data_IF_532970868786
#
_entry.id   IF_532970868786
#
_cell.length_a   1.000
_cell.length_b   1.000
_cell.length_c   1.000
_cell.angle_alpha   90.00
_cell.angle_beta   90.00
_cell.angle_gamma   90.00
#
_symmetry.space_group_name_H-M   'P 1'
#
loop_
_entity.id
_entity.type
_entity.pdbx_description
1 polymer ?
#
# COMPACT_ATOMS: atom_id res chain seq x y z
N UNK A 1 -15.43 -22.45 17.38
CA UNK A 1 -15.71 -23.20 16.07
C UNK A 1 -14.93 -22.55 15.32
N UNK A 2 -14.22 -23.05 14.19
CA UNK A 2 -13.88 -22.48 12.86
C UNK A 2 -14.32 -21.90 11.76
N UNK A 3 -14.74 -20.73 11.67
CA UNK A 3 -15.76 -20.23 10.77
C UNK A 3 -15.31 -20.71 9.52
N UNK A 4 -16.00 -21.06 8.26
CA UNK A 4 -15.48 -21.52 7.69
C UNK A 4 -14.94 -19.93 6.65
N UNK A 5 -13.79 -20.80 6.05
CA UNK A 5 -13.26 -19.07 5.43
C UNK A 5 -13.52 -19.13 3.85
N UNK A 6 -14.21 -17.55 3.38
CA UNK A 6 -14.61 -17.22 2.18
C UNK A 6 -14.37 -17.84 0.88
N UNK A 7 -13.17 -17.95 1.13
CA UNK A 7 -12.07 -18.43 -0.15
C UNK A 7 -11.59 -19.63 -0.31
N UNK A 8 -11.77 -20.34 -1.46
CA UNK A 8 -11.63 -21.67 -1.69
C UNK A 8 -10.89 -21.98 -2.79
N UNK A 9 -10.31 -23.35 -2.64
CA UNK A 9 -9.72 -23.74 -3.97
C UNK A 9 -10.17 -25.42 -4.29
N UNK A 10 -10.54 -25.63 -5.47
CA UNK A 10 -10.60 -26.83 -5.76
C UNK A 10 -9.70 -27.64 -6.85
N UNK A 11 -8.51 -28.26 -6.35
CA UNK A 11 -7.65 -28.93 -6.58
C UNK A 11 -7.53 -29.72 -7.99
N UNK A 12 -8.62 -30.57 -8.58
CA UNK A 12 -8.93 -31.58 -9.01
C UNK A 12 -8.71 -30.86 -10.68
N UNK A 13 -8.10 -30.24 -11.05
CA UNK A 13 -8.06 -29.23 -12.45
C UNK A 13 -6.16 -28.97 -12.88
N UNK A 14 -6.16 -28.71 -14.11
CA UNK A 14 -4.98 -27.90 -14.61
C UNK A 14 -5.17 -26.65 -14.35
N UNK A 15 -6.54 -25.89 -14.28
CA UNK A 15 -6.51 -24.86 -13.86
C UNK A 15 -7.68 -24.60 -12.51
N UNK A 16 -7.05 -24.60 -11.29
CA UNK A 16 -7.95 -24.52 -10.62
C UNK A 16 -8.94 -23.06 -10.33
N UNK A 17 -10.04 -23.48 -9.60
CA UNK A 17 -11.11 -22.17 -9.62
C UNK A 17 -10.62 -21.43 -8.21
N UNK A 18 -10.82 -20.34 -8.39
CA UNK A 18 -10.63 -19.74 -7.04
C UNK A 18 -12.47 -19.19 -7.07
N UNK A 19 -13.03 -19.71 -5.63
CA UNK A 19 -14.09 -19.09 -5.38
C UNK A 19 -14.33 -17.94 -4.18
N UNK A 20 -15.23 -17.07 -4.26
CA UNK A 20 -15.22 -16.30 -3.35
C UNK A 20 -17.09 -16.79 -2.62
N UNK A 21 -17.53 -16.85 -1.25
CA UNK A 21 -18.32 -17.59 -0.87
C UNK A 21 -19.33 -18.65 -1.47
N UNK A 22 -18.83 -19.53 -2.41
CA UNK A 22 -19.35 -20.31 -3.38
C UNK A 22 -19.09 -20.02 -4.92
N UNK A 23 -19.00 -18.75 -5.19
CA UNK A 23 -18.94 -18.11 -6.40
C UNK A 23 -17.36 -18.70 -7.25
N UNK A 24 -17.14 -18.49 -8.51
CA UNK A 24 -16.23 -18.51 -9.29
C UNK A 24 -15.98 -17.54 -9.71
N UNK A 25 -14.84 -16.87 -9.16
CA UNK A 25 -14.29 -15.46 -9.29
C UNK A 25 -13.35 -15.28 -10.39
N UNK A 26 -12.61 -16.63 -10.64
CA UNK A 26 -11.54 -16.88 -11.52
C UNK A 26 -10.61 -18.33 -11.34
N UNK A 27 -9.55 -18.44 -12.42
CA UNK A 27 -9.08 -19.25 -11.86
C UNK A 27 -7.18 -19.28 -12.19
N UNK A 28 -6.75 -19.89 -11.37
CA UNK A 28 -5.14 -19.63 -11.46
C UNK A 28 -4.41 -21.13 -11.47
N UNK A 29 -3.25 -21.31 -12.04
CA UNK A 29 -2.32 -22.46 -11.76
C UNK A 29 -2.58 -23.20 -10.63
N UNK A 30 -2.56 -24.50 -10.19
CA UNK A 30 -2.55 -25.29 -8.80
C UNK A 30 -1.02 -24.68 -7.92
N UNK A 31 0.42 -24.18 -8.53
CA UNK A 31 1.06 -23.68 -7.91
C UNK A 31 0.78 -22.01 -6.92
N UNK A 32 -0.20 -21.13 -7.94
CA UNK A 32 -0.19 -20.47 -6.88
C UNK A 32 -1.40 -19.84 -6.14
N UNK A 33 -2.10 -20.87 -6.67
CA UNK A 33 -3.66 -21.06 -6.46
C UNK A 33 -4.25 -21.34 -4.77
N UNK A 34 -3.24 -21.89 -4.01
CA UNK A 34 -3.49 -22.08 -2.24
C UNK A 34 -2.50 -20.74 -2.06
N UNK A 35 -1.18 -20.45 -2.32
CA UNK A 35 -1.13 -19.49 -2.06
C UNK A 35 -1.86 -17.79 -1.61
N UNK A 36 -2.62 -17.80 -3.40
CA UNK A 36 -3.89 -16.55 -3.56
C UNK A 36 -4.90 -17.07 -2.43
N UNK A 37 -5.03 -18.05 -2.18
CA UNK A 37 -6.40 -17.95 -1.31
C UNK A 37 -6.09 -17.89 0.12
N UNK A 38 -4.58 -18.29 0.29
CA UNK A 38 -4.01 -17.98 2.17
C UNK A 38 -4.32 -16.62 2.19
N UNK A 39 -3.28 -16.14 1.08
CA UNK A 39 -3.48 -14.15 1.30
C UNK A 39 -4.81 -13.59 1.65
N UNK A 40 -5.82 -13.62 0.58
CA UNK A 40 -6.77 -13.93 0.49
C UNK A 40 -7.51 -14.19 1.67
N UNK A 41 -7.70 -14.92 2.18
CA UNK A 41 -8.36 -15.16 3.61
C UNK A 41 -7.78 -14.45 5.12
N UNK A 42 -6.54 -14.61 4.93
CA UNK A 42 -5.52 -13.83 6.17
C UNK A 42 -6.43 -12.21 5.92
N UNK A 43 -6.14 -11.27 4.60
CA UNK A 43 -6.76 -10.11 4.37
C UNK A 43 -8.42 -10.38 5.09
N UNK A 44 -9.11 -11.29 4.91
CA UNK A 44 -10.15 -10.99 5.49
C UNK A 44 -10.16 -11.36 6.93
N UNK A 45 -9.72 -12.02 7.20
CA UNK A 45 -9.42 -12.08 8.64
C UNK A 45 -8.72 -10.58 9.54
N UNK A 46 -7.41 -9.81 8.97
CA UNK A 46 -7.12 -8.53 9.16
C UNK A 46 -8.26 -7.85 9.29
N UNK A 47 -9.21 -7.80 7.99
CA UNK A 47 -10.43 -6.90 8.28
C UNK A 47 -11.39 -6.79 9.07
N UNK A 48 -11.66 -8.37 9.40
CA UNK A 48 -12.54 -8.81 10.54
C UNK A 48 -11.77 -8.16 11.89
N UNK A 49 -10.42 -8.20 11.87
CA UNK A 49 -9.80 -8.17 13.52
C UNK A 49 -9.77 -6.35 13.69
N UNK A 50 -9.66 -5.35 12.09
CA UNK A 50 -9.87 -3.96 12.06
C UNK A 50 -11.44 -3.60 12.65
N UNK A 51 -12.21 -4.50 11.88
CA UNK A 51 -13.86 -3.26 11.98
C UNK A 51 -14.34 -4.39 14.00
N UNK A 52 -13.63 -5.26 14.49
CA UNK A 52 -13.78 -5.18 16.01
C UNK A 52 -13.16 -4.35 16.68
N UNK A 53 -11.81 -4.03 16.33
CA UNK A 53 -11.04 -3.10 16.75
C UNK A 53 -12.10 -1.38 16.77
N UNK A 54 -12.44 -1.29 15.62
CA UNK A 54 -13.07 -0.12 15.45
C UNK A 54 -14.60 0.17 16.52
N UNK A 55 -15.40 -0.80 16.22
CA UNK A 55 -16.43 -1.38 17.11
C UNK A 55 -16.11 -1.07 18.44
N UNK A 56 -14.83 -1.46 19.29
CA UNK A 56 -14.80 -1.22 20.77
C UNK A 56 -14.39 -0.04 20.53
N UNK A 57 -13.96 1.04 19.97
CA UNK A 57 -13.47 2.17 19.77
C UNK A 57 -14.59 3.05 20.18
N UNK A 58 -15.94 2.85 18.88
CA UNK A 58 -16.92 4.00 18.17
C UNK A 58 -18.20 3.32 19.72
N UNK A 59 -18.41 2.01 20.02
CA UNK A 59 -18.89 1.90 21.13
C UNK A 59 -18.75 2.88 22.63
N UNK A 60 -17.55 3.17 22.70
CA UNK A 60 -16.97 3.72 24.07
C UNK A 60 -18.32 5.40 23.68
N UNK A 61 -17.91 5.52 22.39
CA UNK A 61 -18.65 7.21 22.23
C UNK A 61 -19.88 7.33 21.91
N UNK A 62 -20.81 6.00 22.05
CA UNK A 62 -21.89 5.89 21.51
C UNK A 62 -22.16 5.73 20.25
N UNK A 63 -21.30 5.35 19.69
CA UNK A 63 -21.68 5.35 17.86
C UNK A 63 -22.38 4.00 17.17
N UNK A 64 -22.80 3.97 16.18
CA UNK A 64 -23.40 2.78 15.19
C UNK A 64 -22.68 2.15 14.27
N UNK A 65 -22.90 0.73 13.83
CA UNK A 65 -22.25 0.27 13.26
C UNK A 65 -21.75 1.17 11.53
N UNK A 66 -22.87 2.10 11.01
CA UNK A 66 -21.73 2.84 10.03
C UNK A 66 -20.45 3.64 10.15
N UNK A 67 -20.55 3.87 11.55
CA UNK A 67 -19.22 4.69 11.86
C UNK A 67 -18.09 3.74 11.99
N UNK A 68 -18.31 2.55 12.34
CA UNK A 68 -17.45 1.35 12.32
C UNK A 68 -16.64 1.31 11.42
N UNK A 69 -17.43 1.12 10.10
CA UNK A 69 -17.43 0.87 8.52
C UNK A 69 -16.62 2.39 8.07
N UNK A 70 -16.67 3.28 8.44
CA UNK A 70 -16.25 4.48 8.12
C UNK A 70 -15.02 4.57 8.54
N UNK A 71 -14.96 4.26 9.87
CA UNK A 71 -13.70 4.38 10.52
C UNK A 71 -12.62 3.26 9.85
N UNK A 72 -13.00 1.70 10.12
CA UNK A 72 -12.12 0.89 9.44
C UNK A 72 -11.84 1.77 8.16
N UNK A 73 -12.63 1.97 7.33
CA UNK A 73 -12.16 2.53 5.76
C UNK A 73 -11.12 3.35 6.02
N UNK A 74 -11.27 4.66 6.54
CA UNK A 74 -10.58 5.72 7.32
C UNK A 74 -9.09 5.36 7.50
N UNK A 75 -8.89 3.94 7.99
CA UNK A 75 -8.17 3.64 8.63
C UNK A 75 -7.16 2.70 7.68
N UNK A 76 -8.19 2.02 6.92
CA UNK A 76 -7.11 1.22 5.50
C UNK A 76 -6.78 2.37 4.37
N UNK A 77 -7.41 3.51 4.38
CA UNK A 77 -6.82 4.48 3.15
C UNK A 77 -5.79 4.71 3.62
N UNK A 78 -5.46 5.15 5.04
CA UNK A 78 -4.38 5.74 5.42
C UNK A 78 -3.07 4.15 5.58
N UNK A 79 -3.71 3.03 5.58
CA UNK A 79 -2.24 2.07 5.61
C UNK A 79 -2.12 1.84 4.27
N UNK A 80 -3.36 1.78 3.52
CA UNK A 80 -2.94 1.83 1.91
C UNK A 80 -1.74 2.59 1.51
N UNK A 81 -0.99 1.82 0.40
CA UNK A 81 0.23 2.69 -0.27
C UNK A 81 -0.49 4.02 -1.16
N UNK A 82 0.32 5.01 -0.92
CA UNK A 82 -0.23 5.69 -1.23
C UNK A 82 0.16 5.97 -2.91
N UNK A 83 -1.35 6.15 -3.51
CA UNK A 83 -0.90 6.12 -5.26
C UNK A 83 -0.79 7.60 -5.91
N UNK A 84 -0.51 8.89 -4.97
CA UNK A 84 0.00 9.70 -6.07
C UNK A 84 0.05 10.71 -4.98
N UNK A 85 0.25 11.92 -5.46
CA UNK A 85 1.05 12.75 -4.48
C UNK A 85 2.54 12.72 -3.51
N UNK A 86 3.22 13.70 -2.84
CA UNK A 86 4.19 13.83 -1.88
C UNK A 86 4.32 12.67 -1.32
N UNK A 87 3.05 11.69 -0.92
CA UNK A 87 3.39 10.82 0.00
C UNK A 87 3.64 9.14 -1.17
N UNK A 88 3.19 9.34 -2.16
CA UNK A 88 4.00 8.31 -3.27
C UNK A 88 5.02 8.64 -3.74
N UNK A 89 5.47 9.62 -3.71
CA UNK A 89 7.33 10.01 -3.51
C UNK A 89 8.09 9.15 -2.71
N UNK A 90 7.47 10.21 -1.46
CA UNK A 90 8.05 9.91 -0.26
C UNK A 90 8.28 8.02 -0.19
N UNK A 91 7.22 7.23 -0.79
CA UNK A 91 6.94 5.83 -0.44
C UNK A 91 8.35 5.18 -2.12
N UNK A 92 8.34 5.78 -2.48
CA UNK A 92 9.24 5.53 -3.75
C UNK A 92 10.36 5.60 -3.08
N UNK A 93 10.70 6.79 -2.23
CA UNK A 93 12.14 6.90 -2.28
C UNK A 93 12.59 5.84 -1.05
N UNK A 94 11.64 5.56 -0.02
CA UNK A 94 11.89 3.88 1.24
C UNK A 94 12.10 3.06 0.26
N UNK A 95 11.30 2.71 -0.82
CA UNK A 95 11.35 1.38 -1.49
C UNK A 95 12.77 1.86 -2.64
N UNK A 96 13.28 2.55 -2.93
CA UNK A 96 14.42 2.84 -3.11
C UNK A 96 15.56 2.80 -2.07
N UNK A 97 15.65 3.34 -1.07
CA UNK A 97 16.30 3.14 0.04
C UNK A 97 16.71 1.51 0.61
N UNK A 98 15.29 0.71 0.20
CA UNK A 98 15.54 -0.93 0.86
C UNK A 98 15.93 -1.15 -0.41
N UNK A 99 16.00 -0.87 -1.69
CA UNK A 99 16.73 -1.64 -2.35
C UNK A 99 18.20 -1.49 -2.69
N UNK A 100 18.71 -0.22 -2.20
CA UNK A 100 20.29 0.24 -1.69
C UNK A 100 20.77 -0.66 -1.01
N UNK A 101 19.64 -1.00 0.33
CA UNK A 101 20.00 -1.76 1.17
C UNK A 101 21.01 -0.77 2.31
N UNK A 102 20.42 0.74 2.17
CA UNK A 102 21.39 2.20 3.22
C UNK A 102 20.15 2.14 4.26
N UNK A 103 20.91 2.55 5.23
CA UNK A 103 20.24 3.30 6.34
C UNK A 103 20.10 4.51 6.50
N UNK A 104 18.94 4.94 7.29
CA UNK A 104 18.93 6.81 6.53
C UNK A 104 19.70 7.74 6.57
N UNK A 105 20.95 7.48 7.40
CA UNK A 105 22.05 8.30 7.32
C UNK A 105 22.20 8.24 6.23
N UNK A 106 22.71 7.01 5.80
CA UNK A 106 23.76 6.82 4.22
C UNK A 106 22.56 7.48 3.01
N UNK A 107 21.36 6.70 3.12
CA UNK A 107 20.39 7.52 1.96
C UNK A 107 19.92 8.79 2.32
N UNK A 108 20.21 9.18 3.26
CA UNK A 108 20.35 10.97 2.94
C UNK A 108 21.53 11.74 2.58
N UNK A 109 22.72 11.18 3.00
CA UNK A 109 23.89 11.39 2.30
C UNK A 109 24.20 11.41 1.25
N UNK A 110 23.35 9.58 0.44
CA UNK A 110 22.92 9.67 -0.87
C UNK A 110 22.63 11.08 -1.40
N UNK A 111 21.13 10.95 -1.34
CA UNK A 111 20.31 11.85 -2.00
C UNK A 111 20.77 13.73 -1.72
N UNK A 112 22.00 13.50 -0.99
CA UNK A 112 22.62 14.50 -1.29
C UNK A 112 23.37 15.38 -2.20
N UNK A 113 23.99 13.71 -2.68
CA UNK A 113 25.08 13.84 -3.98
C UNK A 113 24.05 14.08 -5.06
N UNK A 114 22.66 14.23 -5.02
CA UNK A 114 21.88 14.61 -6.38
C UNK A 114 21.39 15.73 -5.70
N UNK A 115 21.91 16.54 -5.13
CA UNK A 115 21.02 17.60 -5.15
C UNK A 115 19.98 18.18 -4.10
N UNK A 116 19.61 16.82 -3.36
CA UNK A 116 18.43 16.89 -2.37
C UNK A 116 18.43 16.89 -1.02
N UNK A 117 18.89 18.05 -0.76
CA UNK A 117 19.06 18.25 1.12
C UNK A 117 18.20 17.55 2.18
N UNK A 118 18.60 17.06 2.90
CA UNK A 118 18.64 16.47 4.06
C UNK A 118 17.16 16.89 4.72
N UNK A 119 16.82 18.49 4.96
CA UNK A 119 15.78 19.05 4.94
C UNK A 119 14.93 18.75 4.21
N UNK A 120 15.38 19.48 2.80
CA UNK A 120 13.97 18.81 2.08
C UNK A 120 13.48 17.07 1.91
N UNK A 121 14.45 16.51 1.94
CA UNK A 121 13.46 14.97 2.34
C UNK A 121 12.88 15.22 3.17
N UNK A 122 13.26 15.30 4.14
CA UNK A 122 12.37 15.33 5.91
C UNK A 122 11.32 16.26 5.56
N UNK A 123 10.99 17.11 4.51
CA UNK A 123 10.04 17.72 4.31
C UNK A 123 9.31 17.33 3.36
N UNK A 124 9.38 16.21 2.48
CA UNK A 124 8.85 15.17 1.86
C UNK A 124 8.68 14.19 2.69
N UNK A 125 8.94 13.48 3.22
CA UNK A 125 8.64 12.55 4.20
C UNK A 125 7.45 13.04 5.33
N UNK A 126 7.61 14.26 5.53
CA UNK A 126 6.30 14.69 6.21
C UNK A 126 4.94 15.49 5.84
N UNK A 127 4.92 14.97 3.79
CA UNK A 127 3.95 15.16 3.01
C UNK A 127 4.15 16.91 2.41
N UNK A 128 4.91 17.36 2.89
CA UNK A 128 5.29 18.93 2.77
C UNK A 128 5.28 18.64 0.54
N UNK A 129 5.02 19.94 0.27
CA UNK A 129 5.11 20.28 -1.23
C UNK A 129 6.65 19.92 -2.01
N UNK A 130 5.96 19.29 -3.32
CA UNK A 130 7.50 19.32 -4.07
C UNK A 130 7.47 20.03 -4.92
N UNK A 131 8.43 20.94 -4.61
CA UNK A 131 9.02 21.83 -5.48
C UNK A 131 10.30 21.38 -6.46
N UNK A 132 9.70 22.29 -7.67
CA UNK A 132 9.92 21.97 -9.07
C UNK A 132 11.95 21.84 -9.47
N UNK A 133 12.51 22.40 -8.17
CA UNK A 133 13.48 22.40 -8.41
C UNK A 133 14.14 20.80 -8.01
N UNK A 134 13.30 20.25 -7.11
CA UNK A 134 13.32 19.10 -6.77
C UNK A 134 13.24 18.03 -7.51
N UNK A 135 12.20 17.96 -8.54
CA UNK A 135 11.91 17.10 -9.84
C UNK A 135 12.79 16.80 -10.78
N UNK A 136 14.23 17.21 -10.72
CA UNK A 136 15.36 16.71 -11.01
C UNK A 136 16.02 15.73 -10.35
N UNK A 137 16.64 16.24 -9.44
CA UNK A 137 17.12 15.34 -8.15
C UNK A 137 16.40 13.78 -8.31
N UNK A 138 15.32 14.07 -7.56
CA UNK A 138 14.21 13.32 -7.62
C UNK A 138 14.14 11.60 -8.38
N UNK A 139 14.17 12.09 -9.88
CA UNK A 139 13.81 11.35 -10.78
C UNK A 139 15.13 10.85 -10.79
N UNK A 140 16.31 11.25 -10.74
CA UNK A 140 17.58 10.73 -10.64
C UNK A 140 17.79 9.94 -9.79
N UNK A 141 17.54 9.94 -8.38
CA UNK A 141 17.69 8.91 -7.39
C UNK A 141 16.60 7.59 -7.62
N UNK A 142 15.01 8.29 -8.09
CA UNK A 142 14.04 7.09 -8.11
C UNK A 142 14.66 5.92 -9.30
N UNK A 143 15.77 6.70 -10.35
CA UNK A 143 15.80 5.74 -11.23
C UNK A 143 14.43 5.74 -12.71
N UNK A 144 13.83 6.78 -12.78
CA UNK A 144 12.85 6.94 -13.55
C UNK A 144 12.89 8.79 -14.19
N UNK A 145 12.00 8.63 -15.50
CA UNK A 145 11.90 10.14 -15.83
C UNK A 145 11.28 11.43 -15.07
N UNK A 146 11.66 12.71 -15.39
CA UNK A 146 11.01 13.70 -15.09
C UNK A 146 9.48 13.35 -15.03
N UNK A 147 8.99 13.09 -16.24
CA UNK A 147 7.64 13.29 -16.62
C UNK A 147 6.68 12.17 -16.38
N UNK A 148 7.39 10.92 -15.71
CA UNK A 148 7.07 9.49 -14.83
C UNK A 148 6.81 10.53 -13.07
N UNK A 149 7.62 10.93 -13.20
CA UNK A 149 7.12 11.41 -11.74
C UNK A 149 6.65 12.36 -11.99
N UNK A 150 6.28 13.51 -12.51
CA UNK A 150 5.39 14.50 -12.74
C UNK A 150 3.75 13.54 -12.38
N UNK A 151 3.73 12.67 -13.32
CA UNK A 151 2.74 11.66 -13.66
C UNK A 151 2.00 11.22 -12.23
N UNK A 152 3.05 10.73 -11.61
CA UNK A 152 2.66 10.20 -10.21
C UNK A 152 2.58 10.90 -9.15
N UNK A 153 3.24 12.39 -9.54
CA UNK A 153 3.13 13.17 -8.07
C UNK A 153 1.47 13.70 -8.52
N UNK A 154 1.29 14.61 -9.52
CA UNK A 154 0.18 15.18 -10.23
C UNK A 154 -0.92 14.30 -10.45
N UNK A 155 -0.76 12.71 -10.36
CA UNK A 155 -1.92 12.05 -10.46
C UNK A 155 -2.90 11.98 -11.94
N UNK A 156 -2.28 12.60 -12.97
CA UNK A 156 -2.82 12.22 -14.16
C UNK A 156 -2.23 11.49 -14.77
N UNK A 157 -3.80 10.45 -14.98
CA UNK A 157 -3.59 9.59 -15.51
C UNK A 157 -3.36 9.89 -17.05
N UNK A 158 -2.45 9.54 -17.67
CA UNK A 158 -2.54 9.47 -19.46
C UNK A 158 -3.80 8.80 -19.69
#
# INVERSE_FOLDING_TARGET
MNQPLPWETNPTKVYVPISYEGKVVGFCRPDFADRIVATLNEDEQFRKALKLACYDLVARSGGGATQVEELAQRYLAKAGRPKRGTAMVALLLKDRQDELDLSDEEFAKFCDTFKLSRPELSNIYAGGDIESHQLTPLSRILGMSVDELIAAWQGKEG
#
